data_IF_727038986980
#
_entry.id   IF_727038986980
#
_cell.length_a   1.000
_cell.length_b   1.000
_cell.length_c   1.000
_cell.angle_alpha   90.00
_cell.angle_beta   90.00
_cell.angle_gamma   90.00
#
_symmetry.space_group_name_H-M   'P 1'
#
loop_
_entity.id
_entity.type
_entity.pdbx_description
1 polymer ?
#
# COMPACT_ATOMS: atom_id res chain seq x y z
N UNK A 1 6.54 -32.17 -33.55
CA UNK A 1 7.87 -30.90 -32.41
C UNK A 1 6.81 -30.43 -32.42
N UNK A 2 5.31 -30.37 -32.63
CA UNK A 2 4.53 -29.22 -32.78
C UNK A 2 3.79 -29.09 -31.38
N UNK A 3 3.46 -30.49 -30.61
CA UNK A 3 2.68 -30.28 -29.32
C UNK A 3 3.41 -30.05 -28.02
N UNK A 4 4.86 -30.04 -27.93
CA UNK A 4 5.23 -29.69 -27.03
C UNK A 4 5.58 -28.48 -26.79
N UNK A 5 6.02 -27.64 -28.06
CA UNK A 5 5.57 -26.42 -28.14
C UNK A 5 4.51 -25.60 -27.43
N UNK A 6 3.64 -26.02 -28.00
CA UNK A 6 2.13 -25.55 -27.32
C UNK A 6 1.82 -25.67 -25.98
N UNK A 7 2.53 -27.13 -25.75
CA UNK A 7 2.90 -26.94 -23.51
C UNK A 7 3.30 -25.96 -23.43
N UNK A 8 4.12 -26.04 -23.40
CA UNK A 8 5.36 -24.57 -23.28
C UNK A 8 4.17 -23.43 -23.25
N UNK A 9 4.62 -22.70 -24.66
CA UNK A 9 3.53 -21.48 -24.74
C UNK A 9 2.61 -20.97 -23.70
N UNK A 10 1.84 -22.19 -23.32
CA UNK A 10 0.98 -22.01 -22.51
C UNK A 10 0.96 -21.81 -21.40
N UNK A 11 1.96 -22.65 -20.79
CA UNK A 11 2.66 -22.32 -19.13
C UNK A 11 3.15 -21.34 -19.44
N UNK A 12 4.07 -20.27 -20.07
CA UNK A 12 4.69 -19.11 -20.14
C UNK A 12 3.81 -18.02 -20.14
N UNK A 13 2.28 -18.36 -20.96
CA UNK A 13 1.53 -17.25 -21.72
C UNK A 13 0.77 -17.00 -19.77
N UNK A 14 0.11 -18.30 -18.90
CA UNK A 14 -0.23 -18.21 -17.63
C UNK A 14 0.90 -17.57 -16.63
N UNK A 15 2.00 -17.42 -16.73
CA UNK A 15 2.81 -16.88 -15.72
C UNK A 15 2.74 -15.49 -15.84
N UNK A 16 2.85 -14.77 -17.39
CA UNK A 16 3.27 -13.45 -17.47
C UNK A 16 1.20 -12.82 -17.36
N UNK A 17 0.49 -13.92 -17.16
CA UNK A 17 -0.81 -13.12 -17.15
C UNK A 17 -0.97 -13.22 -15.56
N UNK A 18 -0.58 -14.29 -14.67
CA UNK A 18 -0.23 -13.58 -13.13
C UNK A 18 0.66 -13.01 -12.52
N UNK A 19 1.60 -12.48 -13.26
CA UNK A 19 2.70 -11.79 -13.30
C UNK A 19 2.43 -9.89 -13.29
N UNK A 20 1.54 -10.09 -14.30
CA UNK A 20 0.81 -8.74 -14.55
C UNK A 20 -0.59 -8.73 -13.51
N UNK A 21 -1.15 -9.32 -12.94
CA UNK A 21 -2.26 -9.43 -12.13
C UNK A 21 -1.54 -9.28 -10.41
N UNK A 22 -0.89 -9.89 -10.00
CA UNK A 22 0.27 -9.50 -8.74
C UNK A 22 0.92 -7.71 -9.13
N UNK A 23 1.17 -7.17 -10.05
CA UNK A 23 1.56 -5.86 -10.12
C UNK A 23 0.28 -4.78 -10.15
N UNK A 24 -0.60 -5.54 -10.84
CA UNK A 24 -1.96 -5.16 -10.47
C UNK A 24 -2.38 -4.89 -9.66
N UNK A 25 -2.75 -5.57 -8.61
CA UNK A 25 -3.35 -5.55 -7.64
C UNK A 25 -2.44 -4.99 -5.96
N UNK A 26 -0.96 -5.25 -6.22
CA UNK A 26 -0.28 -4.04 -5.64
C UNK A 26 -0.59 -2.13 -5.72
N UNK A 27 -0.51 -2.20 -7.31
CA UNK A 27 -0.37 -0.92 -8.17
C UNK A 27 -2.30 -0.18 -6.89
N UNK A 28 -3.26 -1.32 -7.45
CA UNK A 28 -4.64 -0.88 -6.39
C UNK A 28 -4.52 -0.59 -4.86
N UNK A 29 -3.56 -1.73 -4.27
CA UNK A 29 -3.29 -1.21 -3.05
C UNK A 29 -2.40 0.11 -2.74
N UNK A 30 -1.34 0.45 -2.99
CA UNK A 30 -0.70 1.66 -3.25
C UNK A 30 -1.69 2.86 -3.66
N UNK A 31 -2.82 2.64 -4.87
CA UNK A 31 -3.11 3.74 -4.34
C UNK A 31 -4.34 3.84 -3.75
N UNK A 32 -4.95 2.86 -2.98
CA UNK A 32 -6.18 3.19 -2.11
C UNK A 32 -4.81 3.88 -0.73
N UNK A 33 -3.78 3.36 -0.52
CA UNK A 33 -3.05 3.68 0.62
C UNK A 33 -2.60 4.81 0.33
N UNK A 34 -2.23 5.29 -0.88
CA UNK A 34 -1.64 6.82 -0.81
C UNK A 34 -2.79 7.59 -0.84
N UNK A 35 -4.09 7.62 -0.93
CA UNK A 35 -5.40 8.30 -0.58
C UNK A 35 -5.72 8.25 1.19
N UNK A 36 -5.12 7.44 1.58
CA UNK A 36 -5.17 7.10 3.02
C UNK A 36 -4.39 8.47 3.85
N UNK A 37 -4.82 9.18 3.77
CA UNK A 37 -4.20 10.24 4.64
C UNK A 37 -4.77 10.07 5.92
N UNK A 38 -4.07 9.64 6.59
CA UNK A 38 -4.39 9.76 8.11
C UNK A 38 -4.31 10.50 8.70
N UNK A 39 -5.20 11.11 9.51
CA UNK A 39 -5.23 12.18 10.22
C UNK A 39 -3.85 11.66 11.34
N UNK A 40 -2.53 12.57 11.18
CA UNK A 40 -1.45 12.44 12.22
C UNK A 40 -1.88 13.16 13.84
N UNK A 41 -2.09 12.26 14.90
CA UNK A 41 -2.66 12.19 16.13
C UNK A 41 -0.73 12.33 16.99
N UNK A 42 -0.93 13.45 18.05
CA UNK A 42 0.17 13.33 18.58
C UNK A 42 -0.39 13.19 20.06
N UNK A 43 0.43 12.68 20.88
CA UNK A 43 0.25 12.49 22.86
C UNK A 43 0.53 13.75 22.44
N UNK A 44 0.47 14.63 23.74
CA UNK A 44 0.82 15.25 24.77
C UNK A 44 0.89 14.33 26.58
N UNK A 45 2.43 14.42 26.44
CA UNK A 45 2.58 13.81 28.23
C UNK A 45 2.90 14.70 29.02
N UNK A 46 2.21 14.56 30.16
CA UNK A 46 2.35 15.50 32.02
C UNK A 46 3.93 15.02 32.20
N UNK A 47 3.94 15.41 33.21
CA UNK A 47 5.65 15.73 33.33
C UNK A 47 5.65 13.99 34.37
N UNK A 48 4.92 13.50 34.74
CA UNK A 48 4.90 12.14 35.01
C UNK A 48 4.94 11.28 34.30
N UNK A 49 4.89 11.57 32.63
CA UNK A 49 4.82 10.49 31.57
C UNK A 49 3.29 9.85 31.14
N UNK A 50 2.50 10.53 31.90
CA UNK A 50 1.23 9.72 31.84
C UNK A 50 0.60 10.81 30.35
N UNK A 51 -0.33 9.81 29.54
CA UNK A 51 -1.28 10.85 28.21
C UNK A 51 -1.70 12.09 28.89
N UNK A 52 -1.77 13.18 29.04
CA UNK A 52 -2.61 14.09 29.14
C UNK A 52 -3.73 14.53 28.15
N UNK A 53 -3.42 14.80 27.09
CA UNK A 53 -4.30 14.69 25.51
C UNK A 53 -3.39 14.37 24.13
N UNK A 54 -4.60 13.46 23.73
CA UNK A 54 -4.39 13.94 22.49
C UNK A 54 -4.88 14.52 21.42
N UNK A 55 -3.73 15.25 20.70
CA UNK A 55 -4.11 16.31 19.71
C UNK A 55 -4.17 15.92 18.02
N UNK A 56 -5.25 16.24 17.45
CA UNK A 56 -5.25 15.95 16.27
C UNK A 56 -4.36 17.33 15.30
N UNK A 57 -3.90 16.72 14.32
CA UNK A 57 -2.56 17.45 13.69
C UNK A 57 -3.90 18.60 13.07
N UNK A 58 -3.83 20.22 13.46
CA UNK A 58 -4.02 21.01 12.70
C UNK A 58 -3.16 21.39 12.12
N UNK A 59 -2.69 21.20 10.99
CA UNK A 59 -1.65 22.17 9.65
C UNK A 59 -2.00 23.38 9.77
N UNK A 60 -0.82 23.64 11.01
CA UNK A 60 -0.43 25.12 11.35
C UNK A 60 0.32 25.29 10.23
N UNK A 61 -0.18 26.66 9.21
CA UNK A 61 0.34 27.06 8.09
C UNK A 61 1.26 27.33 8.58
N UNK A 62 2.69 26.70 7.83
CA UNK A 62 3.66 27.10 7.96
C UNK A 62 4.41 28.33 6.70
N UNK A 63 4.63 29.25 7.58
CA UNK A 63 5.12 30.24 6.71
C UNK A 63 6.28 30.28 5.66
#
# INVERSE_FOLDING_TARGET
MSFLTKRSDDRASWLEFFHKFIIAFFCLIFFVACGYKGDPSYSVLDKNGSVKEIKAYKNLNRW
#
